data_IF_931663497915
#
_entry.id   IF_931663497915
#
_cell.length_a   1.000
_cell.length_b   1.000
_cell.length_c   1.000
_cell.angle_alpha   90.00
_cell.angle_beta   90.00
_cell.angle_gamma   90.00
#
_symmetry.space_group_name_H-M   'P 1'
#
loop_
_entity.id
_entity.type
_entity.pdbx_description
1 polymer ?
#
# COMPACT_ATOMS: atom_id res chain seq x y z
N UNK A 1 -0.63 10.92 -3.47
CA UNK A 1 0.38 10.23 -3.13
C UNK A 1 1.59 10.29 -3.40
N UNK A 2 2.16 10.95 -3.54
CA UNK A 2 3.87 11.83 -4.17
C UNK A 2 4.88 12.06 -2.83
N UNK A 3 4.02 12.83 -1.85
CA UNK A 3 4.55 12.96 -0.64
C UNK A 3 4.89 11.47 -0.20
N UNK A 4 3.44 10.82 0.37
CA UNK A 4 3.94 9.37 1.14
C UNK A 4 4.74 9.06 0.84
N UNK A 5 5.26 8.59 -0.53
CA UNK A 5 6.30 7.57 -1.14
C UNK A 5 7.68 8.67 -1.07
N UNK A 6 7.89 10.42 -1.03
CA UNK A 6 8.69 10.97 -0.80
C UNK A 6 9.27 10.86 0.72
N UNK A 7 8.12 10.68 1.66
CA UNK A 7 8.76 10.69 3.31
C UNK A 7 9.05 9.18 3.34
N UNK A 8 8.59 7.67 2.79
CA UNK A 8 8.98 6.61 2.89
C UNK A 8 10.18 6.03 2.44
N UNK A 9 10.25 7.12 1.35
CA UNK A 9 12.50 6.56 1.03
C UNK A 9 13.25 7.52 1.53
N UNK A 10 12.74 8.90 1.95
CA UNK A 10 14.13 9.46 2.10
C UNK A 10 13.67 9.37 3.80
N UNK A 11 13.13 8.77 4.68
CA UNK A 11 12.45 8.67 5.99
C UNK A 11 12.49 10.13 6.85
N UNK A 12 12.51 11.12 6.23
CA UNK A 12 12.09 12.57 6.54
C UNK A 12 10.83 12.41 6.99
N UNK A 13 11.12 13.12 8.10
CA UNK A 13 9.83 13.26 9.03
C UNK A 13 9.03 15.13 8.04
N UNK A 14 7.88 15.24 7.64
CA UNK A 14 7.50 16.34 7.22
C UNK A 14 7.04 17.36 8.49
N UNK A 15 7.59 18.62 7.45
CA UNK A 15 7.19 20.19 7.76
C UNK A 15 5.54 20.10 8.37
N UNK A 16 5.02 20.68 9.30
CA UNK A 16 3.78 20.38 10.04
C UNK A 16 2.88 21.82 8.63
N UNK A 17 3.70 22.60 7.68
CA UNK A 17 3.32 23.30 6.23
C UNK A 17 3.01 22.39 5.68
N UNK A 18 3.38 20.71 5.43
CA UNK A 18 3.03 20.02 4.32
C UNK A 18 2.52 18.91 4.73
N UNK A 19 2.29 18.65 6.49
CA UNK A 19 1.19 18.31 6.71
C UNK A 19 -0.39 18.42 6.61
N UNK A 20 0.04 19.86 6.97
CA UNK A 20 -0.73 20.93 6.83
C UNK A 20 -1.80 20.63 5.51
N UNK A 21 -1.35 21.02 4.29
CA UNK A 21 -2.06 20.93 2.87
C UNK A 21 -1.50 19.08 2.23
N UNK A 22 -1.20 18.18 3.32
CA UNK A 22 -1.52 17.23 2.55
C UNK A 22 -3.10 16.75 2.54
N UNK A 23 -3.09 15.65 2.05
CA UNK A 23 -4.99 15.28 2.06
C UNK A 23 -5.20 14.02 3.05
N UNK A 24 -6.43 13.82 3.44
CA UNK A 24 -6.68 13.20 4.87
C UNK A 24 -6.14 11.74 4.84
N UNK A 25 -5.97 11.13 3.59
CA UNK A 25 -4.91 9.52 3.68
C UNK A 25 -3.46 10.12 3.70
N UNK A 26 -2.69 10.91 3.39
CA UNK A 26 -1.26 11.07 3.50
C UNK A 26 -1.32 11.58 5.04
N UNK A 27 -2.22 12.10 6.05
CA UNK A 27 -1.93 12.39 7.36
C UNK A 27 -2.09 11.21 7.87
N UNK A 28 -3.44 10.47 7.73
CA UNK A 28 -3.54 9.14 8.27
C UNK A 28 -2.34 8.41 8.16
N UNK A 29 -1.91 7.63 7.01
CA UNK A 29 -0.31 7.31 6.73
C UNK A 29 0.46 7.42 7.64
N UNK A 30 0.71 8.95 7.49
CA UNK A 30 1.95 9.49 8.51
C UNK A 30 2.00 9.29 10.08
N UNK A 31 0.78 8.88 9.79
CA UNK A 31 -0.37 8.90 11.97
C UNK A 31 0.64 7.32 12.44
N UNK A 32 0.29 7.04 11.12
CA UNK A 32 0.03 5.02 11.51
C UNK A 32 1.43 4.67 10.37
N UNK A 33 2.36 5.79 10.47
CA UNK A 33 3.59 5.39 9.35
C UNK A 33 4.19 3.89 10.24
N UNK A 34 4.01 3.43 11.51
CA UNK A 34 4.80 2.24 11.77
C UNK A 34 4.04 1.06 11.44
N UNK A 35 3.24 0.83 11.14
CA UNK A 35 1.83 0.09 10.52
C UNK A 35 2.42 -0.37 8.85
N UNK A 36 3.09 0.21 8.43
CA UNK A 36 3.19 0.38 6.95
C UNK A 36 4.88 0.06 6.74
N UNK A 37 5.35 -0.61 5.96
CA UNK A 37 6.17 -0.90 5.17
C UNK A 37 6.55 -0.58 3.93
N UNK A 38 7.43 -0.11 3.16
CA UNK A 38 7.77 -0.13 1.66
C UNK A 38 8.72 -1.04 0.94
N UNK A 39 8.34 -2.28 0.23
CA UNK A 39 9.50 -3.20 0.25
C UNK A 39 9.15 -2.99 -1.82
N UNK A 40 10.19 -3.29 -2.07
CA UNK A 40 10.66 -3.19 -3.54
C UNK A 40 9.57 -1.84 -4.28
N UNK A 41 9.59 -0.61 -3.27
CA UNK A 41 8.94 0.69 -3.45
C UNK A 41 7.27 0.70 -3.94
N UNK A 42 7.06 -0.95 -3.13
CA UNK A 42 4.99 -0.92 -3.10
C UNK A 42 5.01 -1.03 -1.28
N UNK A 43 4.18 0.14 -1.12
CA UNK A 43 3.64 -0.19 0.20
C UNK A 43 2.64 -1.12 0.92
N UNK A 44 2.86 -1.38 1.75
CA UNK A 44 2.54 -2.77 2.43
C UNK A 44 1.88 -1.96 3.97
N UNK A 45 0.73 -2.43 4.53
CA UNK A 45 0.32 -2.85 5.44
C UNK A 45 0.88 -3.72 6.58
N UNK A 46 1.07 -3.61 7.63
CA UNK A 46 1.71 -4.85 8.32
C UNK A 46 0.09 -5.32 8.82
N UNK A 47 -0.08 -6.82 8.86
CA UNK A 47 -1.07 -7.52 9.82
C UNK A 47 -0.93 -7.53 10.59
N UNK A 48 -1.27 -7.10 11.80
CA UNK A 48 -0.87 -7.50 13.48
C UNK A 48 -1.08 -8.75 14.00
N UNK A 49 -2.61 -9.62 12.99
CA UNK A 49 -3.24 -10.72 13.37
C UNK A 49 -2.23 -12.09 12.40
N UNK A 50 -1.65 -11.88 11.64
CA UNK A 50 -1.20 -12.61 10.90
C UNK A 50 0.47 -12.21 10.88
N UNK A 51 1.40 -13.03 10.18
CA UNK A 51 2.78 -12.82 9.77
C UNK A 51 2.67 -11.93 8.14
N UNK A 52 1.24 -12.08 7.90
CA UNK A 52 0.89 -11.39 6.55
C UNK A 52 1.52 -9.84 6.17
N UNK A 53 2.13 -9.59 5.07
CA UNK A 53 1.67 -8.35 4.33
C UNK A 53 0.44 -8.10 3.52
N UNK A 54 0.02 -6.65 3.82
CA UNK A 54 -1.66 -6.76 3.23
C UNK A 54 -0.78 -5.39 1.78
N UNK A 55 -1.42 -5.90 0.96
CA UNK A 55 -0.82 -4.72 -0.22
C UNK A 55 -1.57 -3.23 -0.14
N UNK A 56 -1.05 -2.11 -0.14
CA UNK A 56 -1.76 -1.02 0.23
C UNK A 56 -2.10 -0.53 -1.48
N UNK A 57 -2.96 -0.41 -1.75
CA UNK A 57 -3.47 0.34 -3.30
C UNK A 57 -4.11 1.71 -2.99
N UNK A 58 -4.20 2.70 -4.41
CA UNK A 58 -5.37 3.66 -4.24
C UNK A 58 -6.62 2.80 -4.28
N UNK A 59 -7.98 3.44 -4.15
CA UNK A 59 -9.14 3.39 -4.03
C UNK A 59 -9.70 3.28 -5.38
N UNK A 60 -8.79 4.30 -6.62
CA UNK A 60 -9.08 4.54 -7.69
C UNK A 60 -8.24 3.07 -8.66
N UNK A 61 -7.47 1.90 -7.91
CA UNK A 61 -7.06 1.00 -8.46
C UNK A 61 -7.71 -0.63 -8.70
N UNK A 62 -9.18 -0.49 -7.30
CA UNK A 62 -9.24 -1.12 -6.77
C UNK A 62 -10.10 -2.31 -7.82
N UNK A 63 -10.81 -1.54 -8.89
CA UNK A 63 -11.04 -2.70 -9.61
C UNK A 63 -10.73 -3.67 -10.66
N UNK A 64 -9.22 -2.74 -11.05
CA UNK A 64 -8.00 -3.04 -11.53
C UNK A 64 -7.39 -4.60 -10.75
N UNK A 65 -7.27 -4.28 -9.58
CA UNK A 65 -6.44 -4.91 -8.38
C UNK A 65 -7.89 -6.32 -8.30
N UNK A 66 -8.91 -6.29 -8.64
CA UNK A 66 -9.60 -7.36 -8.30
C UNK A 66 -9.73 -8.42 -9.50
N UNK A 67 -10.00 -7.70 -10.75
CA UNK A 67 -9.43 -8.45 -11.79
C UNK A 67 -8.58 -9.40 -12.08
N UNK A 68 -7.26 -8.51 -11.40
CA UNK A 68 -5.90 -8.75 -12.00
C UNK A 68 -5.98 -10.22 -10.93
N UNK A 69 -6.45 -9.91 -9.52
CA UNK A 69 -6.45 -12.04 -8.70
C UNK A 69 -7.18 -12.33 -9.54
N UNK A 70 -8.45 -12.25 -9.72
CA UNK A 70 -9.31 -13.42 -10.46
C UNK A 70 -8.82 -13.81 -11.79
N UNK A 71 -7.99 -12.86 -12.34
CA UNK A 71 -7.17 -13.88 -13.31
C UNK A 71 -6.35 -14.45 -12.71
N UNK A 72 -5.30 -13.82 -11.93
CA UNK A 72 -4.19 -14.71 -11.51
C UNK A 72 -5.11 -16.35 -11.07
N UNK A 73 -5.97 -16.31 -9.91
CA UNK A 73 -6.49 -17.26 -9.98
C UNK A 73 -7.05 -18.39 -10.66
N UNK A 74 -7.51 -17.69 -11.65
CA UNK A 74 -7.84 -18.87 -12.55
C UNK A 74 -6.60 -19.46 -13.42
N UNK A 75 -5.66 -18.70 -13.51
CA UNK A 75 -4.28 -19.29 -14.39
C UNK A 75 -3.95 -20.50 -13.12
N UNK A 76 -3.80 -20.28 -11.95
CA UNK A 76 -3.09 -21.46 -10.90
C UNK A 76 -4.15 -22.88 -11.15
N UNK A 77 -5.44 -22.34 -10.56
CA UNK A 77 -6.48 -23.57 -11.23
C UNK A 77 -6.31 -24.35 -12.43
N UNK A 78 -5.83 -23.29 -13.44
CA UNK A 78 -5.42 -24.67 -14.78
C UNK A 78 -3.99 -25.09 -14.35
N UNK A 79 -3.21 -24.47 -14.02
CA UNK A 79 -1.91 -25.12 -13.43
C UNK A 79 -1.73 -26.50 -12.68
N UNK A 80 -2.67 -26.59 -11.86
CA UNK A 80 -2.56 -27.79 -10.98
C UNK A 80 -3.99 -28.11 -11.12
N UNK A 81 -5.03 -28.34 -11.96
CA UNK A 81 -6.30 -29.13 -12.71
C UNK A 81 -5.26 -29.71 -13.88
N UNK A 82 -4.19 -29.69 -14.32
CA UNK A 82 -3.56 -30.39 -15.51
C UNK A 82 -2.55 -31.68 -14.99
#
# INVERSE_FOLDING_TARGET
MRFVLRWLKTKTVPEEGELFLASQEAKSYWINKETFQLVYNVLFKINNNSHDLLLVLPGSLREVAMLVCVRMAGMLLKLFSG
#
